data_IF_376088011251
#
_entry.id   IF_376088011251
#
_cell.length_a   1.000
_cell.length_b   1.000
_cell.length_c   1.000
_cell.angle_alpha   90.00
_cell.angle_beta   90.00
_cell.angle_gamma   90.00
#
_symmetry.space_group_name_H-M   'P 1'
#
loop_
_entity.id
_entity.type
_entity.pdbx_description
1 polymer ?
#
# COMPACT_ATOMS: atom_id res chain seq x y z
N UNK A 1 19.79 3.76 3.43
CA UNK A 1 18.57 4.23 3.76
C UNK A 1 18.63 3.36 5.16
N UNK A 2 19.20 4.00 6.57
CA UNK A 2 19.40 3.54 7.51
C UNK A 2 17.99 3.45 8.07
N UNK A 3 17.18 4.40 7.53
CA UNK A 3 15.85 4.28 8.41
C UNK A 3 14.77 3.29 7.95
N UNK A 4 15.02 2.47 7.17
CA UNK A 4 14.32 1.27 6.81
C UNK A 4 15.01 0.15 6.38
N UNK A 5 16.09 0.04 6.40
CA UNK A 5 17.15 -1.33 5.79
C UNK A 5 16.65 -2.30 7.23
N UNK A 6 15.75 -2.34 8.22
CA UNK A 6 15.91 -2.91 9.46
C UNK A 6 15.13 -4.86 8.78
N UNK A 7 15.70 -5.12 7.90
CA UNK A 7 14.95 -6.50 7.03
C UNK A 7 15.34 -7.80 8.64
N UNK A 8 16.34 -8.45 8.82
CA UNK A 8 16.56 -9.15 9.89
C UNK A 8 16.23 -8.63 11.22
N UNK A 9 16.11 -7.58 11.87
CA UNK A 9 16.18 -7.05 13.13
C UNK A 9 15.77 -5.70 13.38
N UNK A 10 15.33 -5.12 14.08
CA UNK A 10 15.12 -3.70 14.62
C UNK A 10 16.19 -3.41 14.34
N UNK A 11 16.60 -1.84 14.32
CA UNK A 11 17.71 -1.37 14.33
C UNK A 11 17.59 -0.37 15.49
N UNK A 12 18.53 -0.17 16.22
CA UNK A 12 18.44 0.34 17.39
C UNK A 12 19.33 1.93 16.76
N UNK A 13 18.54 2.83 17.22
CA UNK A 13 19.18 4.59 16.82
C UNK A 13 20.80 4.74 17.34
N UNK A 14 20.84 4.48 18.73
CA UNK A 14 22.27 4.58 19.43
C UNK A 14 22.90 3.72 18.85
N UNK A 15 23.08 2.28 18.40
CA UNK A 15 23.89 1.23 18.00
C UNK A 15 24.59 1.00 16.67
N UNK A 16 22.99 0.85 15.90
CA UNK A 16 23.28 -0.13 15.21
C UNK A 16 22.38 1.26 13.12
N UNK A 17 22.41 2.51 13.58
CA UNK A 17 21.38 2.53 12.65
C UNK A 17 22.74 3.21 11.46
N UNK A 18 23.61 3.93 11.24
CA UNK A 18 24.53 3.94 10.98
C UNK A 18 25.73 3.39 11.14
N UNK A 19 26.44 1.91 11.36
CA UNK A 19 27.36 1.36 12.01
C UNK A 19 28.01 0.75 10.52
N UNK A 20 27.47 0.68 9.79
CA UNK A 20 27.79 -0.04 8.49
C UNK A 20 28.65 1.19 7.70
N UNK A 21 28.53 2.12 7.78
CA UNK A 21 28.50 3.53 7.25
C UNK A 21 29.70 4.22 7.55
N UNK A 22 30.99 4.33 7.02
CA UNK A 22 32.23 5.49 6.92
C UNK A 22 31.47 6.57 7.08
N UNK A 23 31.24 7.17 5.57
CA UNK A 23 30.71 8.43 5.10
C UNK A 23 29.26 8.96 5.16
N UNK A 24 28.41 10.08 5.12
CA UNK A 24 27.03 10.37 5.02
C UNK A 24 26.30 10.66 3.57
N UNK A 25 28.27 10.62 2.63
CA UNK A 25 27.88 10.65 1.13
C UNK A 25 26.71 9.91 0.48
N UNK A 26 26.85 8.83 0.73
CA UNK A 26 25.62 7.75 0.08
C UNK A 26 24.38 7.93 0.41
N UNK A 27 24.16 8.26 2.08
CA UNK A 27 22.72 8.78 2.50
C UNK A 27 22.67 10.19 2.00
N UNK A 28 22.78 11.19 1.49
CA UNK A 28 22.70 12.32 0.56
C UNK A 28 22.53 12.06 -0.79
N UNK A 29 23.26 11.03 -1.18
CA UNK A 29 23.13 11.15 -2.46
C UNK A 29 21.18 10.22 -3.30
N UNK A 30 21.31 9.10 -1.77
CA UNK A 30 20.17 8.34 -1.87
C UNK A 30 19.20 9.32 -1.75
N UNK A 31 18.99 9.83 -0.84
CA UNK A 31 17.74 10.85 -0.72
C UNK A 31 17.65 12.24 -1.62
N UNK A 32 18.82 12.98 -2.50
CA UNK A 32 18.19 13.62 -2.66
C UNK A 32 18.17 12.83 -4.25
N UNK A 33 18.33 12.01 -4.87
CA UNK A 33 18.04 11.02 -6.13
C UNK A 33 16.53 10.64 -5.68
N UNK A 34 16.14 10.04 -4.23
CA UNK A 34 14.90 9.74 -4.18
C UNK A 34 13.62 10.97 -4.17
N UNK A 35 14.50 11.75 -3.74
CA UNK A 35 13.27 13.36 -3.65
C UNK A 35 12.94 13.34 -5.19
N UNK A 36 13.96 13.43 -6.22
CA UNK A 36 13.45 13.46 -7.51
C UNK A 36 12.95 12.77 -8.33
N UNK A 37 12.22 11.54 -8.09
CA UNK A 37 11.40 10.61 -8.47
C UNK A 37 9.73 10.96 -8.46
N UNK A 38 9.93 12.45 -7.29
CA UNK A 38 8.59 12.34 -6.94
C UNK A 38 8.32 14.33 -8.26
N UNK A 39 9.16 14.63 -8.78
CA UNK A 39 9.26 15.89 -9.62
C UNK A 39 9.46 15.03 -10.84
N UNK A 40 10.19 14.04 -11.55
CA UNK A 40 10.05 13.72 -12.82
C UNK A 40 9.09 12.98 -13.11
N UNK A 41 8.42 11.87 -11.99
CA UNK A 41 7.05 10.92 -12.23
C UNK A 41 5.86 11.40 -12.09
N UNK A 42 5.76 11.90 -10.80
CA UNK A 42 4.39 12.60 -10.08
C UNK A 42 4.29 14.61 -10.36
N UNK A 43 4.79 15.09 -11.55
CA UNK A 43 4.58 16.39 -11.52
C UNK A 43 3.13 17.13 -11.78
N UNK A 44 2.55 18.09 -11.59
CA UNK A 44 1.51 18.79 -11.24
C UNK A 44 -0.09 17.87 -11.99
N UNK A 45 0.48 17.46 -13.41
CA UNK A 45 -0.43 16.85 -14.05
C UNK A 45 0.17 15.61 -14.76
N UNK A 46 0.20 14.92 -14.18
CA UNK A 46 1.32 13.27 -14.46
C UNK A 46 0.26 12.56 -14.87
N UNK A 47 -0.87 12.41 -15.50
CA UNK A 47 -1.98 11.19 -15.94
C UNK A 47 -3.18 11.77 -16.18
N UNK A 48 -3.65 11.25 -17.44
CA UNK A 48 -5.25 11.40 -17.88
C UNK A 48 -5.68 10.18 -18.56
N UNK A 49 -7.16 10.21 -17.55
CA UNK A 49 -8.06 9.29 -18.14
C UNK A 49 -8.42 9.25 -19.67
N UNK A 50 -8.19 8.42 -20.32
CA UNK A 50 -8.30 7.88 -21.94
C UNK A 50 -9.40 7.11 -22.38
N UNK A 51 -9.61 6.99 -22.98
CA UNK A 51 -10.54 5.62 -24.10
C UNK A 51 -9.33 5.18 -24.71
N UNK A 52 -9.41 3.72 -25.03
CA UNK A 52 -9.28 2.71 -25.37
C UNK A 52 -9.11 3.42 -27.06
N UNK A 53 -10.27 3.03 -26.91
CA UNK A 53 -10.44 3.67 -29.11
C UNK A 53 -10.50 5.21 -28.94
N UNK A 54 -9.77 5.53 -29.80
CA UNK A 54 -9.21 6.74 -29.95
C UNK A 54 -10.14 7.59 -30.65
N UNK A 55 -11.27 7.23 -31.09
CA UNK A 55 -12.43 7.66 -32.03
C UNK A 55 -13.05 8.76 -31.17
N UNK A 56 -13.48 7.70 -29.56
CA UNK A 56 -14.29 8.44 -28.72
C UNK A 56 -13.57 9.60 -27.94
N UNK A 57 -12.06 9.61 -27.83
CA UNK A 57 -11.66 10.94 -27.22
C UNK A 57 -11.58 12.14 -27.93
N UNK A 58 -12.07 12.24 -29.22
CA UNK A 58 -11.96 13.06 -30.16
C UNK A 58 -13.59 13.63 -30.00
N UNK A 59 -14.46 13.07 -29.65
CA UNK A 59 -15.60 13.38 -29.54
C UNK A 59 -15.80 14.32 -28.23
N UNK A 60 -16.42 15.97 -28.25
CA UNK A 60 -16.52 16.76 -27.40
C UNK A 60 -16.90 16.20 -26.12
N UNK A 61 -18.47 15.40 -26.01
CA UNK A 61 -19.11 15.18 -25.09
C UNK A 61 -18.22 13.55 -23.98
N UNK A 62 -17.55 12.77 -24.77
CA UNK A 62 -17.04 11.96 -24.02
C UNK A 62 -15.13 12.67 -23.60
N UNK A 63 -14.91 13.51 -24.08
CA UNK A 63 -13.57 14.21 -23.87
C UNK A 63 -14.03 15.01 -22.46
N UNK A 64 -15.08 15.76 -22.51
CA UNK A 64 -15.60 16.47 -21.72
C UNK A 64 -15.80 15.82 -20.17
N UNK A 65 -16.24 14.66 -20.78
CA UNK A 65 -16.54 13.25 -19.22
C UNK A 65 -14.94 13.11 -18.50
N UNK A 66 -14.13 12.68 -20.03
CA UNK A 66 -12.82 11.96 -19.70
C UNK A 66 -11.99 12.76 -18.46
N UNK A 67 -12.42 14.69 -18.67
CA UNK A 67 -11.31 15.24 -18.14
C UNK A 67 -12.05 15.66 -16.94
N UNK A 68 -13.57 15.62 -16.60
CA UNK A 68 -14.34 15.01 -15.72
C UNK A 68 -13.85 14.35 -14.57
N UNK A 69 -13.54 13.39 -14.92
CA UNK A 69 -13.42 11.63 -14.66
C UNK A 69 -11.50 11.75 -13.81
N UNK A 70 -10.74 12.75 -14.54
CA UNK A 70 -9.67 13.01 -14.40
C UNK A 70 -9.04 13.91 -13.06
N UNK A 71 -10.44 14.91 -12.79
CA UNK A 71 -10.35 15.67 -12.29
C UNK A 71 -10.80 14.85 -10.56
N UNK A 72 -11.72 14.44 -10.87
CA UNK A 72 -12.36 13.12 -9.57
C UNK A 72 -11.05 12.57 -9.23
N UNK A 73 -10.75 11.97 -10.00
CA UNK A 73 -9.31 10.92 -9.71
C UNK A 73 -8.38 11.74 -9.08
N UNK A 74 -8.04 12.49 -9.62
CA UNK A 74 -7.09 13.66 -9.05
C UNK A 74 -7.57 13.96 -7.03
N UNK A 75 -8.56 14.84 -7.05
CA UNK A 75 -9.66 15.25 -6.41
C UNK A 75 -9.03 14.04 -5.32
N UNK A 76 -9.79 12.93 -5.12
CA UNK A 76 -9.69 11.60 -4.44
C UNK A 76 -8.49 11.32 -3.93
N UNK A 77 -6.92 11.11 -4.68
CA UNK A 77 -5.90 10.85 -4.23
C UNK A 77 -5.34 11.90 -3.25
N UNK A 78 -5.54 13.20 -3.43
CA UNK A 78 -5.03 14.19 -2.96
C UNK A 78 -5.79 14.83 -1.84
N UNK A 79 -6.79 13.78 -1.39
CA UNK A 79 -7.90 14.37 -0.39
C UNK A 79 -6.88 13.94 0.88
N UNK A 80 -7.59 15.07 2.20
CA UNK A 80 -6.62 14.98 3.23
C UNK A 80 -7.37 13.48 3.46
N UNK A 81 -6.74 12.80 4.19
CA UNK A 81 -7.02 11.27 4.81
C UNK A 81 -6.25 9.85 3.98
N UNK A 82 -6.26 10.26 2.53
CA UNK A 82 -6.17 9.69 1.01
C UNK A 82 -4.52 9.20 1.71
N UNK A 83 -3.42 9.83 1.97
CA UNK A 83 -2.91 9.16 2.04
C UNK A 83 -1.73 9.47 0.94
N UNK A 84 -1.75 9.61 -0.53
CA UNK A 84 -1.27 9.37 -1.68
C UNK A 84 0.30 9.73 -1.49
N UNK A 85 0.51 11.20 -1.23
CA UNK A 85 1.33 11.84 -1.23
C UNK A 85 2.55 11.19 -0.42
N UNK A 86 2.42 10.85 0.79
CA UNK A 86 3.10 10.36 1.57
C UNK A 86 3.20 9.08 1.22
N UNK A 87 2.32 7.81 1.06
CA UNK A 87 2.71 6.81 0.57
C UNK A 87 3.82 6.48 -0.80
N UNK A 88 3.73 7.57 -1.49
CA UNK A 88 4.41 7.24 -2.83
C UNK A 88 5.82 7.93 -2.61
N UNK A 89 6.07 8.84 -1.68
CA UNK A 89 7.54 9.31 -0.98
C UNK A 89 7.96 8.22 -0.55
N UNK A 90 7.36 7.45 0.33
CA UNK A 90 8.14 6.65 0.94
C UNK A 90 8.49 5.02 -0.08
N UNK A 91 7.64 4.97 -0.93
CA UNK A 91 7.55 3.95 -1.98
C UNK A 91 8.95 4.35 -2.96
N UNK A 92 9.12 5.47 -3.67
CA UNK A 92 10.03 6.16 -4.00
C UNK A 92 11.59 5.91 -3.37
N UNK A 93 11.79 5.81 -1.91
CA UNK A 93 12.61 6.10 -1.28
C UNK A 93 13.10 4.18 -1.51
N UNK A 94 11.78 3.26 -1.09
CA UNK A 94 11.98 2.10 -0.87
C UNK A 94 12.46 1.71 -2.44
N UNK A 95 12.07 2.15 -3.61
CA UNK A 95 12.47 1.68 -5.06
C UNK A 95 13.65 1.84 -5.19
N UNK A 96 14.41 3.39 -4.79
CA UNK A 96 15.79 3.37 -4.94
C UNK A 96 16.91 2.62 -4.30
N UNK A 97 16.32 2.06 -3.28
CA UNK A 97 17.23 1.73 -1.99
C UNK A 97 17.26 -0.04 -2.88
N UNK A 98 16.09 -0.30 -2.86
CA UNK A 98 15.95 -2.08 -2.61
C UNK A 98 15.53 -2.23 -4.16
N UNK A 99 14.85 -1.11 -4.78
CA UNK A 99 14.67 -1.91 -6.59
C UNK A 99 12.80 -2.16 -6.33
N UNK A 100 12.70 -2.34 -4.91
CA UNK A 100 11.08 -2.59 -5.16
C UNK A 100 10.43 -1.91 -4.05
N UNK A 101 8.60 -1.22 -4.30
CA UNK A 101 7.81 -0.90 -3.55
C UNK A 101 6.66 -1.06 -3.57
N UNK A 102 6.02 -1.38 -2.21
CA UNK A 102 4.76 -1.89 -1.53
C UNK A 102 3.50 -0.81 -1.48
N UNK A 103 2.78 -0.38 -2.44
CA UNK A 103 1.99 0.37 -1.82
C UNK A 103 0.58 -0.22 -2.03
N UNK A 104 -0.05 -0.33 -1.27
CA UNK A 104 -1.82 -0.61 -0.71
C UNK A 104 -2.57 0.27 -0.94
N UNK A 105 -3.72 -0.04 -2.09
CA UNK A 105 -4.61 0.65 -2.21
C UNK A 105 -5.80 0.47 -1.27
N UNK A 106 -6.60 0.92 -0.66
CA UNK A 106 -8.29 0.01 -0.08
C UNK A 106 -8.90 1.08 0.08
N UNK A 107 -9.78 0.61 0.35
CA UNK A 107 -11.32 1.80 0.49
C UNK A 107 -11.26 2.24 2.00
N UNK A 108 -11.53 3.43 2.79
CA UNK A 108 -11.66 3.48 3.85
C UNK A 108 -12.81 2.75 4.66
N UNK A 109 -12.75 2.23 5.94
CA UNK A 109 -14.09 1.60 6.58
C UNK A 109 -15.13 2.07 6.57
N UNK A 110 -16.01 3.75 6.44
CA UNK A 110 -16.95 4.08 5.83
C UNK A 110 -17.06 3.52 4.24
N UNK A 111 -16.14 3.19 3.45
CA UNK A 111 -16.13 2.95 1.60
C UNK A 111 -16.47 4.24 1.06
N UNK A 112 -16.10 5.68 1.40
CA UNK A 112 -16.50 6.49 1.17
C UNK A 112 -15.05 7.34 0.59
N UNK A 113 -14.27 6.84 0.71
CA UNK A 113 -12.86 7.08 0.38
C UNK A 113 -11.72 5.82 0.11
N UNK A 114 -10.54 6.36 -0.49
CA UNK A 114 -9.51 5.63 -0.28
C UNK A 114 -8.52 5.62 0.31
N UNK A 115 -7.56 5.21 1.22
CA UNK A 115 -6.27 5.25 1.63
C UNK A 115 -5.44 4.93 0.34
N UNK A 116 -3.89 5.02 0.90
CA UNK A 116 -2.74 5.19 0.23
C UNK A 116 -1.95 4.68 1.42
N UNK A 117 -1.69 3.46 0.92
CA UNK A 117 -0.50 2.85 2.65
C UNK A 117 0.66 2.38 1.91
N UNK A 118 2.12 2.54 2.12
CA UNK A 118 3.53 2.40 2.18
C UNK A 118 3.72 1.29 3.05
N UNK A 119 3.78 0.04 2.65
CA UNK A 119 4.05 -1.38 3.64
C UNK A 119 5.79 -1.39 3.43
N UNK A 120 6.39 -1.82 4.50
CA UNK A 120 8.00 -2.15 4.36
C UNK A 120 7.86 -3.16 3.58
N UNK A 121 8.78 -3.65 2.77
CA UNK A 121 9.54 -5.04 2.27
C UNK A 121 9.95 -6.20 3.08
N UNK A 122 10.23 -5.54 4.39
CA UNK A 122 10.63 -6.98 5.49
C UNK A 122 9.23 -7.51 5.86
N UNK A 123 7.66 -7.09 5.79
CA UNK A 123 6.54 -6.98 6.26
C UNK A 123 5.63 -7.54 5.29
N UNK A 124 5.68 -7.80 3.79
CA UNK A 124 5.48 -8.02 2.55
C UNK A 124 5.95 -9.61 2.03
N UNK A 125 5.07 -10.03 1.52
CA UNK A 125 5.94 -10.97 0.62
C UNK A 125 4.88 -11.24 -0.48
N UNK A 126 5.42 -11.35 -1.90
CA UNK A 126 4.52 -11.54 -2.52
C UNK A 126 4.94 -12.86 -4.02
N UNK A 127 4.07 -13.66 -4.60
CA UNK A 127 4.45 -14.46 -5.71
C UNK A 127 4.21 -13.66 -6.73
N UNK A 128 4.95 -14.32 -8.22
CA UNK A 128 4.44 -13.73 -9.61
C UNK A 128 4.30 -14.94 -9.88
N UNK A 129 2.58 -15.10 -11.02
CA UNK A 129 2.57 -16.13 -11.77
C UNK A 129 3.69 -16.31 -13.18
N UNK A 130 3.56 -17.16 -14.30
CA UNK A 130 4.39 -17.88 -15.25
C UNK A 130 4.21 -16.49 -15.76
N UNK A 131 3.82 -15.62 -15.96
CA UNK A 131 3.79 -14.38 -17.06
C UNK A 131 4.33 -13.32 -16.12
N UNK A 132 4.84 -13.45 -14.84
CA UNK A 132 4.99 -12.25 -14.03
C UNK A 132 4.32 -11.31 -13.64
N UNK A 133 2.86 -11.98 -13.31
CA UNK A 133 2.34 -10.98 -12.57
C UNK A 133 1.66 -11.35 -11.57
N UNK A 134 1.83 -10.79 -10.75
CA UNK A 134 1.79 -10.94 -9.19
C UNK A 134 0.25 -11.63 -8.93
N UNK A 135 0.49 -12.41 -7.97
CA UNK A 135 -0.90 -13.89 -7.97
C UNK A 135 -0.72 -14.02 -6.51
N UNK A 136 -0.46 -14.22 -5.34
CA UNK A 136 -0.19 -13.65 -4.47
C UNK A 136 0.07 -12.54 -3.30
N UNK A 137 -0.63 -12.31 -2.19
CA UNK A 137 0.04 -10.74 -1.61
C UNK A 137 0.09 -11.11 -0.09
N UNK A 138 1.39 -12.01 0.81
CA UNK A 138 1.19 -11.80 1.90
C UNK A 138 1.63 -10.25 2.95
N UNK A 139 1.03 -9.57 3.86
CA UNK A 139 1.09 -8.92 4.33
C UNK A 139 1.07 -8.95 5.94
N UNK A 140 2.50 -9.01 6.37
CA UNK A 140 2.31 -8.99 8.19
C UNK A 140 1.96 -7.84 8.34
N UNK A 141 0.89 -7.59 9.90
CA UNK A 141 0.05 -6.49 10.54
C UNK A 141 0.58 -6.65 12.08
N UNK A 142 0.63 -5.60 12.53
CA UNK A 142 0.60 -5.45 14.05
C UNK A 142 -0.17 -4.52 14.21
N UNK A 143 -1.52 -4.93 14.29
CA UNK A 143 -2.89 -4.37 14.68
C UNK A 143 -2.89 -4.41 16.32
N UNK A 144 -3.56 -3.52 16.85
CA UNK A 144 -3.82 -3.73 18.59
C UNK A 144 -5.43 -4.62 18.02
N UNK A 145 -5.70 -4.82 19.39
CA UNK A 145 -7.05 -5.89 19.14
C UNK A 145 -7.78 -5.10 19.15
N UNK A 146 -7.88 -4.19 19.96
CA UNK A 146 -9.10 -3.08 19.27
C UNK A 146 -9.78 -2.58 17.94
N UNK A 147 -8.23 -2.35 17.14
CA UNK A 147 -8.43 -1.92 15.53
C UNK A 147 -9.06 -3.34 15.06
N UNK A 148 -8.53 -4.43 14.93
CA UNK A 148 -9.11 -5.88 15.11
C UNK A 148 -10.96 -6.00 15.39
N UNK A 149 -11.23 -5.81 16.73
CA UNK A 149 -12.56 -5.78 16.81
C UNK A 149 -13.34 -4.68 16.17
N UNK A 150 -12.64 -3.57 15.69
CA UNK A 150 -13.36 -2.45 14.93
C UNK A 150 -13.50 -3.38 13.10
N UNK A 151 -12.94 -3.77 12.32
CA UNK A 151 -13.06 -4.20 11.23
C UNK A 151 -13.55 -5.09 11.24
N UNK A 152 -13.75 -6.01 11.98
CA UNK A 152 -13.95 -7.78 12.12
C UNK A 152 -15.29 -7.79 13.17
N UNK A 153 -16.10 -7.00 13.35
CA UNK A 153 -17.30 -7.11 14.50
C UNK A 153 -17.73 -8.46 14.57
N UNK A 154 -17.74 -9.00 15.84
CA UNK A 154 -17.92 -10.31 16.21
C UNK A 154 -17.55 -11.71 15.58
N UNK A 155 -16.51 -11.37 14.59
CA UNK A 155 -15.37 -12.88 13.86
C UNK A 155 -14.39 -12.47 14.46
N UNK A 156 -13.80 -12.02 15.51
CA UNK A 156 -12.66 -12.08 16.49
C UNK A 156 -12.61 -13.00 16.85
N UNK A 157 -11.75 -14.32 17.32
CA UNK A 157 -11.68 -15.18 18.11
C UNK A 157 -12.08 -14.57 19.68
N UNK A 158 -12.75 -15.73 20.31
CA UNK A 158 -13.10 -15.96 21.99
C UNK A 158 -11.35 -15.35 23.05
N UNK A 159 -10.58 -15.99 22.36
CA UNK A 159 -9.37 -15.82 23.13
C UNK A 159 -8.86 -13.92 22.86
N UNK A 160 -8.53 -13.67 21.47
CA UNK A 160 -8.41 -12.63 21.74
C UNK A 160 -9.24 -11.37 22.17
N UNK A 161 -10.60 -11.48 22.60
CA UNK A 161 -11.91 -10.71 23.03
C UNK A 161 -11.85 -10.80 24.75
N UNK A 162 -11.35 -12.12 25.12
CA UNK A 162 -11.09 -11.88 26.76
C UNK A 162 -9.64 -11.19 26.77
N UNK A 163 -8.88 -11.30 25.96
CA UNK A 163 -7.21 -10.38 26.36
C UNK A 163 -7.73 -9.01 26.10
N UNK A 164 -9.00 -8.66 24.78
CA UNK A 164 -9.13 -7.10 24.76
C UNK A 164 -9.50 -6.56 25.96
N UNK A 165 -10.38 -7.19 26.97
CA UNK A 165 -11.04 -6.79 28.28
C UNK A 165 -10.08 -7.20 29.23
N UNK A 166 -8.60 -7.26 29.34
CA UNK A 166 -7.58 -6.97 29.96
C UNK A 166 -6.83 -6.10 29.45
N UNK A 167 -6.07 -6.15 28.43
CA UNK A 167 -5.11 -5.22 27.50
C UNK A 167 -5.72 -4.89 25.99
N UNK A 168 -6.53 -3.64 26.11
CA UNK A 168 -6.54 -3.06 24.64
C UNK A 168 -6.14 -3.06 23.65
N UNK A 169 -4.44 -2.70 24.49
CA UNK A 169 -4.00 -1.76 23.45
C UNK A 169 -2.24 -3.11 22.92
N UNK A 170 -2.68 -3.98 23.62
CA UNK A 170 -1.89 -5.16 23.42
C UNK A 170 -2.12 -5.43 21.62
N UNK A 171 -0.47 -5.32 21.17
CA UNK A 171 -0.37 -5.63 19.64
C UNK A 171 -0.46 -7.08 19.25
N UNK A 172 -1.03 -7.83 18.33
CA UNK A 172 -0.88 -8.96 17.66
C UNK A 172 -0.31 -9.05 16.37
N UNK A 173 0.41 -10.13 15.92
CA UNK A 173 0.58 -10.70 14.88
C UNK A 173 -0.83 -11.26 14.36
N UNK A 174 -0.67 -10.44 13.17
CA UNK A 174 -2.17 -11.12 12.19
C UNK A 174 -1.05 -10.72 10.32
N UNK A 175 -2.07 -11.79 9.68
CA UNK A 175 -1.38 -11.54 8.72
C UNK A 175 -3.02 -11.17 7.63
N UNK A 176 -2.35 -10.53 6.53
CA UNK A 176 -3.63 -10.18 5.81
C UNK A 176 -3.10 -10.84 4.29
N UNK A 177 -3.86 -11.38 4.16
CA UNK A 177 -3.64 -12.79 2.62
C UNK A 177 -4.05 -12.28 1.82
N UNK A 178 -3.82 -11.72 0.20
CA UNK A 178 -4.71 -11.45 -0.82
C UNK A 178 -4.08 -12.59 -2.08
N UNK A 179 -5.09 -13.79 -2.15
CA UNK A 179 -4.75 -15.33 -2.95
C UNK A 179 -5.79 -15.00 -4.08
N UNK A 180 -5.87 -15.56 -5.20
CA UNK A 180 -6.70 -15.28 -6.29
C UNK A 180 -7.95 -16.12 -5.50
N UNK A 181 -9.33 -16.01 -6.43
CA UNK A 181 -10.67 -16.68 -5.57
C UNK A 181 -10.52 -17.94 -6.01
N UNK A 182 -9.54 -18.55 -7.08
CA UNK A 182 -9.98 -19.70 -7.51
C UNK A 182 -8.97 -20.59 -6.67
N UNK A 183 -7.91 -20.20 -5.23
CA UNK A 183 -7.10 -20.91 -5.23
C UNK A 183 -7.43 -21.19 -3.27
N UNK A 184 -8.67 -20.62 -2.92
CA UNK A 184 -9.25 -20.84 -1.73
C UNK A 184 -10.63 -20.90 -1.08
N UNK A 185 -11.28 -21.96 -0.37
CA UNK A 185 -12.23 -22.43 -0.59
C UNK A 185 -13.04 -21.50 0.47
N UNK A 186 -13.69 -20.08 0.10
CA UNK A 186 -14.63 -19.44 0.98
C UNK A 186 -15.49 -19.99 1.36
N UNK A 187 -16.06 -21.22 1.49
CA UNK A 187 -17.69 -21.34 1.98
C UNK A 187 -18.29 -21.04 1.43
N UNK A 188 -18.16 -20.00 0.56
CA UNK A 188 -19.30 -18.89 -0.02
C UNK A 188 -19.39 -19.02 -1.57
N UNK A 189 -20.05 -18.72 -2.24
CA UNK A 189 -19.91 -18.30 -3.56
C UNK A 189 -19.83 -16.89 -4.34
N UNK A 190 -18.13 -16.84 -4.56
CA UNK A 190 -17.43 -15.88 -5.16
C UNK A 190 -18.17 -15.39 -6.70
N UNK A 191 -18.05 -14.14 -6.53
CA UNK A 191 -19.36 -13.29 -7.87
C UNK A 191 -17.88 -13.64 -8.63
N UNK A 192 -18.32 -14.16 -10.50
CA UNK A 192 -17.54 -14.25 -11.02
C UNK A 192 -16.62 -12.99 -11.43
N UNK A 193 -16.69 -11.73 -11.27
CA UNK A 193 -16.40 -10.63 -11.46
C UNK A 193 -15.27 -10.51 -9.86
N UNK A 194 -15.32 -11.27 -8.78
CA UNK A 194 -14.01 -11.34 -7.78
C UNK A 194 -12.98 -11.95 -8.21
N UNK A 195 -11.75 -11.39 -9.21
CA UNK A 195 -10.30 -12.62 -9.50
C UNK A 195 -9.76 -12.62 -8.00
N UNK A 196 -9.81 -11.83 -6.91
CA UNK A 196 -8.92 -11.69 -5.69
C UNK A 196 -9.96 -11.72 -5.09
N UNK A 197 -9.35 -12.50 -3.21
CA UNK A 197 -9.92 -12.43 -2.25
C UNK A 197 -8.93 -12.17 -1.38
N UNK A 198 -9.52 -11.73 -0.39
CA UNK A 198 -8.34 -11.03 1.03
C UNK A 198 -9.45 -11.05 2.30
#
# INVERSE_FOLDING_TARGET
YYDRADFTGPLNIGSDYAAGSFSSRASIYRRDMADLYRTMLRPADFFEVKSLDDARNKVPDARSWLEYATKIQRAVMYRNGAGFTRATEAGDHDHLTFGQAVVEVTPTTDRRNVFYRNWHLRDVAWSEDYAGSVSDVHRNCKPTITQLMQLFPGKVPEALTKDAAKDPYKKVTARHVVVPAASYDTGIKVRAEHEFIS
#
